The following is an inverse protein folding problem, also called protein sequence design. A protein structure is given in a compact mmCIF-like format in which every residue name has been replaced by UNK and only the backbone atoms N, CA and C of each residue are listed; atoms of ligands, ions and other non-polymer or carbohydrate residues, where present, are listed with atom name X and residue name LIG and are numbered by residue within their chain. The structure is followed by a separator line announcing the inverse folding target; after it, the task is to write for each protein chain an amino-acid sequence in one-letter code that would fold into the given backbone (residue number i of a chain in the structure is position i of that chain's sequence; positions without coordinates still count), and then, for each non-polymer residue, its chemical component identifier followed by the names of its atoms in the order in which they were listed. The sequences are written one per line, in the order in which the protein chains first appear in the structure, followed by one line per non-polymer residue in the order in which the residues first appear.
data_IF_076644142627
#
_entry.id   IF_076644142627
#
_cell.length_a   1.000
_cell.length_b   1.000
_cell.length_c   1.000
_cell.angle_alpha   90.00
_cell.angle_beta   90.00
_cell.angle_gamma   90.00
#
_symmetry.space_group_name_H-M   'P 1'
#
loop_
_entity.id
_entity.type
_entity.pdbx_description
1 polymer ?
#
# COMPACT_ATOMS: atom_id res chain seq x y z
N UNK A 1 13.30 32.76 -19.19
CA UNK A 1 12.84 33.71 -19.13
C UNK A 1 13.26 34.75 -17.69
N UNK A 2 13.70 35.89 -18.01
CA UNK A 2 14.21 36.68 -16.59
C UNK A 2 13.30 36.48 -15.67
N UNK A 3 13.75 36.19 -15.04
CA UNK A 3 12.77 36.21 -13.16
C UNK A 3 12.64 37.43 -12.53
N UNK A 4 11.43 37.74 -12.57
CA UNK A 4 10.99 39.18 -11.85
C UNK A 4 10.60 38.69 -10.24
N UNK A 5 11.99 38.99 -9.70
CA UNK A 5 11.90 39.16 -7.66
C UNK A 5 10.71 39.77 -7.54
N UNK A 6 9.98 39.09 -6.81
CA UNK A 6 8.56 39.18 -6.01
C UNK A 6 9.15 39.80 -4.33
N UNK A 7 9.23 41.30 -4.51
CA UNK A 7 9.39 41.70 -2.89
C UNK A 7 8.16 41.87 -2.44
N UNK A 8 8.10 41.03 -1.16
CA UNK A 8 6.47 41.39 -0.40
C UNK A 8 6.98 42.24 0.89
N UNK A 9 6.39 43.38 0.98
CA UNK A 9 6.45 44.18 2.43
C UNK A 9 5.19 43.57 3.05
N UNK A 10 5.77 43.18 4.73
CA UNK A 10 4.74 42.49 5.51
C UNK A 10 4.96 44.04 6.66
N UNK A 11 4.01 44.03 7.37
CA UNK A 11 4.01 44.48 8.63
C UNK A 11 4.01 43.59 9.46
N UNK A 12 4.88 43.99 10.77
CA UNK A 12 5.35 42.73 11.93
C UNK A 12 5.21 44.16 13.25
N UNK A 13 3.86 44.17 14.19
CA UNK A 13 3.62 45.02 15.09
C UNK A 13 4.13 44.26 16.07
N UNK A 14 4.76 44.91 17.08
CA UNK A 14 4.67 43.89 18.61
C UNK A 14 3.17 44.67 19.25
N UNK A 15 2.86 43.33 19.72
CA UNK A 15 1.75 43.70 20.77
C UNK A 15 2.06 44.07 22.19
N UNK A 16 2.55 45.16 22.24
CA UNK A 16 2.84 46.09 23.55
C UNK A 16 2.03 47.63 23.33
N UNK A 17 2.20 48.03 24.22
CA UNK A 17 1.62 49.80 24.98
C UNK A 17 3.07 50.34 25.23
N UNK A 18 3.42 51.21 23.76
CA UNK A 18 4.44 51.86 23.84
C UNK A 18 4.31 53.30 24.92
N UNK A 19 2.85 53.78 25.04
CA UNK A 19 2.79 54.86 25.62
C UNK A 19 2.44 54.66 26.86
N UNK A 20 3.09 55.92 27.58
CA UNK A 20 3.01 55.95 29.17
C UNK A 20 2.08 57.07 29.78
N UNK A 21 0.77 57.17 29.70
CA UNK A 21 -0.35 57.77 30.26
C UNK A 21 0.30 58.55 31.88
N UNK A 22 0.42 60.13 31.62
CA UNK A 22 0.71 60.14 33.18
C UNK A 22 -0.57 60.67 33.73
N UNK A 23 -0.27 59.92 35.10
CA UNK A 23 -1.98 59.94 36.21
C UNK A 23 -2.34 61.59 36.65
N UNK A 24 -3.04 61.83 36.19
CA UNK A 24 -3.99 62.83 36.28
C UNK A 24 -2.97 64.18 35.12
N UNK A 25 -2.29 63.68 34.24
CA UNK A 25 -1.92 65.04 33.01
C UNK A 25 -3.24 64.75 32.44
N UNK A 26 -2.37 66.06 31.45
CA UNK A 26 -3.35 66.06 30.41
C UNK A 26 -3.54 65.06 28.92
N UNK A 27 -4.93 64.29 28.43
CA UNK A 27 -4.70 63.42 27.60
C UNK A 27 -5.00 63.78 26.28
N UNK A 28 -4.28 63.70 25.84
CA UNK A 28 -4.03 65.15 24.64
C UNK A 28 -4.49 63.87 23.38
N UNK A 29 -5.44 64.25 22.92
CA UNK A 29 -6.25 62.73 21.53
C UNK A 29 -5.29 62.97 20.63
N UNK A 30 -4.49 63.54 19.92
CA UNK A 30 -3.14 63.35 18.94
C UNK A 30 -2.69 61.88 19.58
N UNK A 31 -2.24 61.78 20.78
CA UNK A 31 -1.70 60.85 21.40
C UNK A 31 -2.30 59.27 21.34
N UNK A 32 -3.33 59.84 21.82
CA UNK A 32 -4.66 58.27 22.12
C UNK A 32 -4.94 58.00 21.21
N UNK A 33 -5.15 59.04 19.60
CA UNK A 33 -5.69 58.36 18.29
C UNK A 33 -4.25 57.68 17.71
N UNK A 34 -3.16 58.13 17.93
CA UNK A 34 -2.23 56.96 17.89
C UNK A 34 -1.82 55.48 18.43
N UNK A 35 -2.09 55.50 19.29
CA UNK A 35 -2.52 54.30 20.35
C UNK A 35 -2.90 53.60 20.04
N UNK A 36 -4.50 54.14 19.56
CA UNK A 36 -5.50 53.70 19.35
C UNK A 36 -5.36 52.72 17.69
N UNK A 37 -4.73 53.96 16.36
CA UNK A 37 -4.53 53.34 15.81
C UNK A 37 -3.15 51.95 15.27
N UNK A 38 -2.47 52.56 16.35
CA UNK A 38 -1.64 51.39 16.38
C UNK A 38 -2.27 49.49 16.80
N UNK A 39 -3.24 49.98 17.76
CA UNK A 39 -4.04 48.83 18.32
C UNK A 39 -4.82 48.36 16.89
N UNK A 40 -5.24 48.77 15.86
CA UNK A 40 -6.27 48.78 15.44
C UNK A 40 -5.31 47.56 14.20
N UNK A 41 -4.15 48.03 13.70
CA UNK A 41 -3.06 47.97 12.64
C UNK A 41 -2.54 46.59 13.12
N UNK A 42 -2.63 46.42 14.29
CA UNK A 42 -2.00 45.18 15.28
C UNK A 42 -2.95 44.05 14.99
N UNK A 43 -4.56 44.70 15.50
CA UNK A 43 -5.33 43.50 15.15
C UNK A 43 -5.92 43.35 13.47
N UNK A 44 -5.89 44.26 12.64
CA UNK A 44 -5.59 43.79 11.03
C UNK A 44 -4.40 43.02 10.87
N UNK A 45 -3.12 43.02 11.40
CA UNK A 45 -2.25 41.97 11.71
C UNK A 45 -2.80 40.65 11.23
N UNK A 46 -3.21 40.28 12.59
CA UNK A 46 -3.62 39.28 13.46
C UNK A 46 -4.76 38.66 12.59
N UNK A 47 -5.67 39.47 11.83
CA UNK A 47 -6.63 38.97 10.84
C UNK A 47 -6.10 38.15 9.87
N UNK A 48 -5.23 39.02 9.33
CA UNK A 48 -4.82 38.29 7.72
C UNK A 48 -3.97 37.45 8.59
N UNK A 49 -3.06 37.08 9.72
CA UNK A 49 -2.63 35.77 9.36
C UNK A 49 -3.26 34.76 10.10
N UNK A 50 -4.48 34.81 10.54
CA UNK A 50 -5.67 34.19 11.05
C UNK A 50 -5.90 33.70 9.44
N UNK A 51 -6.42 34.31 8.74
CA UNK A 51 -7.06 34.08 7.31
C UNK A 51 -5.80 32.90 6.76
N UNK A 52 -4.65 33.27 6.99
CA UNK A 52 -3.80 32.03 6.08
C UNK A 52 -3.40 30.91 7.04
N UNK A 53 -4.24 30.54 7.99
CA UNK A 53 -4.20 29.08 8.98
C UNK A 53 -5.43 28.22 8.54
N UNK A 54 -4.79 26.84 8.55
CA UNK A 54 -5.60 26.12 8.61
C UNK A 54 -6.83 26.00 10.11
N UNK A 55 -7.52 26.16 9.91
CA UNK A 55 -9.14 26.83 10.72
C UNK A 55 -9.55 25.13 11.69
N UNK A 56 -9.26 25.09 12.90
CA UNK A 56 -9.81 24.08 13.77
C UNK A 56 -11.25 24.32 14.58
N UNK A 57 -12.30 23.68 14.89
CA UNK A 57 -13.75 24.62 15.28
C UNK A 57 -12.85 24.81 17.24
N UNK A 58 -13.54 25.74 17.15
CA UNK A 58 -13.53 26.36 18.77
C UNK A 58 -13.45 25.70 19.63
N UNK A 59 -14.06 24.10 20.02
CA UNK A 59 -14.20 23.16 20.98
C UNK A 59 -12.53 22.86 21.06
N UNK A 60 -11.76 22.73 20.20
CA UNK A 60 -10.36 22.56 20.26
C UNK A 60 -9.50 23.49 20.48
N UNK A 61 -8.97 23.37 22.31
CA UNK A 61 -8.52 24.06 23.37
C UNK A 61 -7.08 24.25 22.45
N UNK A 62 -6.59 23.18 21.86
CA UNK A 62 -5.01 23.11 21.55
C UNK A 62 -4.28 23.43 20.55
N UNK A 63 -3.41 24.31 20.62
CA UNK A 63 -3.01 25.05 19.65
C UNK A 63 -1.91 23.67 18.85
N UNK A 64 -2.41 23.42 17.70
CA UNK A 64 -2.00 22.14 16.83
C UNK A 64 -0.68 22.89 15.64
N UNK A 65 0.05 22.50 16.29
CA UNK A 65 1.49 22.95 15.63
C UNK A 65 2.23 21.73 14.65
N UNK A 66 2.08 21.93 13.09
CA UNK A 66 2.58 20.69 12.83
C UNK A 66 4.35 20.72 12.80
N UNK A 67 4.53 20.40 13.72
CA UNK A 67 6.65 20.26 14.03
C UNK A 67 7.17 19.32 13.31
N UNK A 68 7.42 19.54 11.64
CA UNK A 68 8.46 18.44 11.04
C UNK A 68 8.90 19.56 9.57
N UNK A 69 10.12 19.19 9.36
CA UNK A 69 10.79 20.24 8.36
C UNK A 69 10.44 20.05 7.06
N UNK A 70 10.48 21.46 6.33
CA UNK A 70 10.52 21.22 5.36
C UNK A 70 10.48 20.60 3.88
N UNK A 71 11.63 19.85 4.22
CA UNK A 71 12.26 18.60 3.70
C UNK A 71 11.34 17.34 3.96
N UNK A 72 10.98 17.09 5.25
CA UNK A 72 10.26 15.71 6.05
C UNK A 72 9.17 15.83 4.93
N UNK A 73 8.50 17.19 4.79
CA UNK A 73 7.17 16.89 4.04
C UNK A 73 6.76 17.14 2.67
N UNK A 74 8.03 17.54 2.13
CA UNK A 74 7.94 17.39 0.64
C UNK A 74 7.57 15.87 -0.03
N UNK A 75 6.97 16.30 -0.64
CA UNK A 75 5.86 15.23 -1.46
C UNK A 75 4.91 14.07 -0.69
N UNK A 76 5.06 14.57 0.36
CA UNK A 76 3.78 13.86 1.55
C UNK A 76 2.48 14.92 1.49
N UNK A 77 1.71 13.73 1.80
CA UNK A 77 0.14 14.85 2.09
C UNK A 77 0.21 15.32 3.85
N UNK A 78 -0.54 16.10 4.40
CA UNK A 78 -1.10 16.47 5.42
C UNK A 78 -2.33 15.39 5.62
N UNK A 79 -2.18 15.11 6.82
CA UNK A 79 -3.12 13.65 7.49
C UNK A 79 -3.24 14.23 9.03
N UNK A 80 -4.48 13.21 9.52
CA UNK A 80 -4.49 13.13 10.72
C UNK A 80 -4.30 11.85 11.30
N UNK A 81 -3.17 12.41 12.42
CA UNK A 81 -3.14 10.92 13.53
C UNK A 81 -4.21 10.43 14.47
N UNK A 82 -3.72 9.27 15.01
CA UNK A 82 -4.76 8.46 15.91
C UNK A 82 -5.63 9.43 17.18
N UNK A 83 -5.03 10.52 17.42
CA UNK A 83 -5.63 11.45 18.47
C UNK A 83 -6.30 12.68 17.52
N UNK A 84 -6.23 12.84 16.20
CA UNK A 84 -6.85 13.65 15.75
C UNK A 84 -5.65 15.08 15.27
N UNK A 85 -4.50 14.75 15.89
CA UNK A 85 -3.64 16.15 15.58
C UNK A 85 -2.87 16.00 14.21
N UNK A 86 -2.92 17.47 13.15
CA UNK A 86 -2.38 17.45 12.05
C UNK A 86 -0.72 16.90 12.03
N UNK A 87 -0.73 15.69 11.07
CA UNK A 87 0.82 15.24 11.13
C UNK A 87 0.71 14.93 9.51
N UNK A 88 2.17 14.48 8.93
CA UNK A 88 2.34 14.54 7.52
C UNK A 88 2.19 12.78 7.21
N UNK A 89 1.61 12.36 6.11
CA UNK A 89 1.84 11.17 5.95
C UNK A 89 3.15 10.25 5.57
N UNK A 90 3.29 8.74 6.04
CA UNK A 90 4.49 8.23 5.69
C UNK A 90 4.86 8.26 4.46
N UNK A 91 3.83 7.67 3.42
CA UNK A 91 3.89 7.37 2.09
C UNK A 91 4.05 9.16 1.02
N UNK A 92 5.04 8.75 0.10
CA UNK A 92 4.85 10.05 -0.95
C UNK A 92 3.21 9.79 -1.65
N UNK A 93 2.87 10.95 -1.81
CA UNK A 93 0.93 10.87 -2.43
C UNK A 93 1.64 10.88 -3.98
N UNK A 94 2.85 10.53 -4.83
CA UNK A 94 2.89 10.43 -5.86
C UNK A 94 3.24 9.09 -6.34
N UNK A 95 3.71 7.86 -5.41
CA UNK A 95 3.94 6.67 -5.90
C UNK A 95 3.07 5.82 -4.58
N UNK A 96 2.13 6.38 -3.69
CA UNK A 96 1.14 5.64 -3.05
C UNK A 96 0.31 4.79 -3.95
N UNK A 97 -0.61 5.10 -5.09
CA UNK A 97 -1.35 4.40 -5.82
C UNK A 97 0.31 3.06 -6.48
N UNK A 98 0.88 3.59 -7.30
CA UNK A 98 1.95 2.66 -7.56
C UNK A 98 2.13 1.38 -6.98
N UNK A 99 2.78 1.62 -5.49
CA UNK A 99 3.18 0.74 -4.42
C UNK A 99 2.11 -0.07 -4.21
N UNK A 100 0.45 0.17 -3.99
CA UNK A 100 -0.66 -0.27 -4.04
C UNK A 100 -0.41 -1.44 -5.28
N UNK A 101 -0.62 -0.98 -5.83
CA UNK A 101 -0.70 -1.77 -7.23
C UNK A 101 0.33 -2.91 -7.64
N UNK A 102 1.19 -3.25 -7.61
CA UNK A 102 2.49 -3.52 -7.01
C UNK A 102 2.65 -4.68 -6.01
N UNK A 103 2.20 -4.21 -4.55
CA UNK A 103 1.89 -4.83 -3.87
C UNK A 103 1.04 -6.45 -4.29
N UNK A 104 -0.41 -5.39 -4.81
CA UNK A 104 -1.43 -6.53 -5.32
C UNK A 104 -0.78 -7.56 -6.43
N UNK A 105 -0.44 -7.12 -7.51
CA UNK A 105 0.57 -7.69 -8.35
C UNK A 105 1.16 -8.94 -7.49
N UNK A 106 1.78 -8.69 -7.15
CA UNK A 106 3.04 -9.65 -5.85
C UNK A 106 2.11 -10.53 -5.03
N UNK A 107 1.00 -10.38 -4.79
CA UNK A 107 -0.02 -11.17 -3.71
C UNK A 107 -0.81 -11.83 -5.06
N UNK A 108 -0.96 -11.64 -6.00
CA UNK A 108 -1.41 -12.26 -7.54
C UNK A 108 -0.52 -13.10 -7.93
N UNK A 109 0.56 -12.81 -7.86
CA UNK A 109 2.45 -13.91 -8.16
C UNK A 109 2.45 -14.64 -7.51
N UNK A 110 2.49 -14.51 -6.10
CA UNK A 110 1.99 -15.56 -5.13
C UNK A 110 1.28 -16.57 -4.82
N UNK A 111 -0.08 -16.16 -4.91
CA UNK A 111 -1.08 -17.17 -5.37
C UNK A 111 -1.29 -18.00 -6.51
N UNK A 112 -0.90 -17.74 -7.37
CA UNK A 112 -0.58 -18.09 -8.77
C UNK A 112 -0.06 -19.36 -8.58
N UNK A 113 1.52 -19.05 -7.67
CA UNK A 113 2.81 -19.77 -7.60
C UNK A 113 2.22 -21.04 -6.75
N UNK A 114 1.47 -20.37 -6.05
CA UNK A 114 0.74 -21.76 -4.82
C UNK A 114 0.15 -22.37 -5.74
N UNK A 115 -0.74 -22.01 -6.52
CA UNK A 115 -1.81 -23.14 -7.18
C UNK A 115 -1.01 -24.01 -7.96
N UNK A 116 0.26 -23.30 -9.05
CA UNK A 116 1.50 -24.02 -9.34
C UNK A 116 1.93 -24.97 -8.89
N UNK A 117 2.44 -25.20 -7.57
CA UNK A 117 2.63 -25.82 -6.56
C UNK A 117 1.73 -26.77 -6.12
N UNK A 118 0.29 -26.60 -5.97
CA UNK A 118 -0.55 -27.83 -5.28
C UNK A 118 -0.61 -28.57 -6.65
N UNK A 119 -0.86 -28.25 -8.25
CA UNK A 119 -0.88 -28.91 -9.59
C UNK A 119 0.15 -30.10 -9.87
N UNK A 120 1.30 -28.91 -8.97
CA UNK A 120 2.56 -29.81 -9.98
C UNK A 120 2.46 -31.48 -8.28
N UNK A 121 2.11 -31.06 -6.84
CA UNK A 121 1.72 -32.30 -5.95
C UNK A 121 1.03 -33.35 -6.72
N UNK A 122 0.48 -32.57 -7.55
CA UNK A 122 -1.20 -33.69 -7.54
C UNK A 122 -0.79 -34.60 -8.98
N UNK A 123 -0.24 -33.64 -9.75
CA UNK A 123 0.44 -34.65 -10.94
C UNK A 123 0.90 -35.45 -10.17
N UNK A 124 2.21 -35.39 -9.20
CA UNK A 124 3.04 -35.97 -8.94
C UNK A 124 2.60 -37.64 -8.10
N UNK A 125 1.35 -36.77 -7.60
CA UNK A 125 0.63 -37.82 -6.70
C UNK A 125 -0.02 -39.27 -7.50
N UNK A 126 -0.59 -38.53 -8.78
CA UNK A 126 -1.09 -39.19 -10.33
C UNK A 126 -0.12 -40.47 -10.76
N UNK A 127 0.71 -39.70 -10.68
CA UNK A 127 2.28 -40.08 -11.53
C UNK A 127 2.62 -41.74 -10.79
N UNK A 128 3.10 -41.43 -9.25
CA UNK A 128 2.72 -42.06 -8.32
C UNK A 128 2.09 -43.22 -8.19
N UNK A 129 0.57 -42.87 -8.23
CA UNK A 129 -0.27 -44.40 -8.34
C UNK A 129 -0.66 -45.20 -9.43
N UNK A 130 -0.15 -44.41 -10.86
CA UNK A 130 -0.13 -45.11 -11.93
C UNK A 130 1.19 -46.13 -12.14
N UNK A 131 2.16 -45.39 -11.32
CA UNK A 131 3.78 -46.53 -11.23
C UNK A 131 3.25 -47.61 -10.24
N UNK A 132 2.70 -47.34 -8.98
CA UNK A 132 2.12 -48.43 -8.30
C UNK A 132 1.38 -49.80 -8.80
N UNK A 133 0.52 -49.12 -9.67
CA UNK A 133 -0.65 -50.12 -10.14
C UNK A 133 0.61 -50.70 -11.19
N UNK A 134 1.13 -50.10 -12.16
CA UNK A 134 2.00 -50.98 -12.95
C UNK A 134 2.84 -51.69 -12.08
N UNK A 135 3.45 -51.77 -11.39
CA UNK A 135 4.44 -52.58 -10.69
C UNK A 135 3.89 -53.69 -9.89
N UNK A 136 2.43 -53.58 -9.28
CA UNK A 136 1.55 -54.67 -9.12
C UNK A 136 1.36 -55.67 -10.29
N UNK A 137 0.84 -54.90 -11.55
CA UNK A 137 0.67 -56.01 -12.50
C UNK A 137 1.85 -56.55 -13.03
N UNK A 138 2.77 -55.88 -13.33
CA UNK A 138 3.83 -56.52 -13.93
C UNK A 138 4.70 -57.46 -12.89
N UNK A 139 4.42 -57.47 -11.21
CA UNK A 139 4.43 -58.68 -10.04
C UNK A 139 3.61 -59.68 -10.33
N UNK A 140 2.38 -59.51 -11.02
CA UNK A 140 1.44 -61.03 -11.34
C UNK A 140 1.55 -61.61 -12.69
N UNK A 141 2.20 -60.94 -13.51
CA UNK A 141 1.98 -61.57 -14.70
C UNK A 141 3.42 -61.21 -15.21
N UNK A 142 4.16 -60.25 -15.15
CA UNK A 142 5.72 -60.74 -15.79
C UNK A 142 5.53 -59.02 -16.85
N UNK A 143 6.47 -59.00 -17.64
CA UNK A 143 6.81 -57.94 -18.03
C UNK A 143 6.14 -58.27 -19.55
N UNK A 144 5.68 -56.87 -20.04
CA UNK A 144 5.33 -57.37 -21.77
C UNK A 144 3.57 -57.64 -21.86
N UNK A 145 2.77 -57.48 -20.79
CA UNK A 145 1.71 -58.07 -20.59
C UNK A 145 0.80 -56.05 -20.01
N UNK A 146 -0.05 -55.79 -20.76
CA UNK A 146 -0.85 -54.12 -20.55
C UNK A 146 -2.18 -54.88 -20.12
N UNK A 147 -2.30 -53.99 -18.69
CA UNK A 147 -3.44 -53.85 -18.24
C UNK A 147 -4.59 -53.73 -18.80
N UNK A 148 -6.13 -54.61 -18.98
CA UNK A 148 -7.17 -54.27 -19.94
C UNK A 148 -7.64 -55.18 -21.51
N UNK A 149 -5.50 -55.91 -21.94
CA UNK A 149 -6.18 -56.80 -22.54
C UNK A 149 -5.90 -58.32 -22.41
N UNK A 150 -6.67 -58.90 -23.20
CA UNK A 150 -6.68 -60.27 -23.16
C UNK A 150 -5.66 -61.02 -23.60
N UNK A 151 -4.34 -61.86 -22.67
CA UNK A 151 -3.76 -62.76 -23.26
C UNK A 151 -3.80 -63.95 -23.05
N UNK A 152 -3.81 -64.65 -24.33
CA UNK A 152 -4.11 -66.64 -24.36
C UNK A 152 -2.80 -66.57 -23.86
N UNK A 153 -2.31 -68.04 -23.01
CA UNK A 153 -1.28 -68.55 -22.67
C UNK A 153 -0.77 -70.11 -23.25
N UNK A 154 -2.30 -70.32 -24.11
CA UNK A 154 -2.04 -70.99 -24.53
C UNK A 154 -2.64 -72.82 -23.72
N UNK A 155 -3.46 -73.37 -24.30
CA UNK A 155 -3.05 -75.06 -23.72
C UNK A 155 -1.71 -75.73 -24.70
N UNK A 156 -0.72 -76.35 -24.12
CA UNK A 156 -0.26 -77.31 -25.07
C UNK A 156 -1.03 -77.87 -26.14
N UNK A 157 -0.85 -77.75 -27.15
CA UNK A 157 -1.83 -78.08 -28.21
C UNK A 157 -2.69 -77.14 -28.73
N UNK A 158 -3.18 -75.60 -28.90
CA UNK A 158 -4.62 -75.72 -29.35
C UNK A 158 -3.85 -74.90 -31.04
N UNK A 159 -4.48 -75.01 -31.79
CA UNK A 159 -4.37 -74.90 -33.25
C UNK A 159 -4.84 -73.73 -33.78
N UNK A 160 -5.75 -73.02 -32.80
CA UNK A 160 -6.75 -71.77 -32.93
C UNK A 160 -6.04 -70.67 -32.54
N UNK A 161 -5.51 -69.53 -33.41
CA UNK A 161 -4.86 -67.94 -33.27
C UNK A 161 -6.26 -67.33 -32.69
N UNK A 162 -7.05 -67.54 -31.83
CA UNK A 162 -8.11 -66.61 -31.53
C UNK A 162 -8.00 -65.01 -31.46
N UNK A 163 -7.12 -64.58 -30.83
CA UNK A 163 -6.82 -63.30 -30.82
C UNK A 163 -5.27 -62.92 -31.42
N UNK A 164 -4.93 -61.33 -31.62
CA UNK A 164 -3.75 -60.84 -32.67
C UNK A 164 -2.30 -61.37 -30.75
N UNK A 165 -2.82 -60.95 -29.94
CA UNK A 165 -1.67 -61.52 -29.13
C UNK A 165 -1.41 -62.58 -28.13
N UNK A 166 -2.25 -63.63 -28.88
CA UNK A 166 -1.59 -65.46 -29.01
C UNK A 166 -0.29 -65.65 -29.13
N UNK A 167 0.53 -66.79 -28.06
CA UNK A 167 2.07 -66.27 -27.68
C UNK A 167 2.03 -67.56 -28.38
N UNK A 168 0.95 -68.55 -29.05
CA UNK A 168 0.87 -69.64 -29.77
C UNK A 168 1.65 -71.10 -28.58
N UNK A 169 1.73 -72.28 -29.63
CA UNK A 169 2.23 -72.81 -28.78
C UNK A 169 3.41 -72.75 -28.20
N UNK A 170 3.60 -73.53 -26.76
CA UNK A 170 5.31 -73.21 -26.10
C UNK A 170 5.68 -74.87 -27.30
N UNK A 171 6.98 -75.43 -27.52
CA UNK A 171 7.06 -76.36 -28.11
C UNK A 171 7.87 -77.46 -26.75
#
# INVERSE_FOLDING_TARGET
MTGGEKILLMRDMKLERDTDYQQNGEFPADIVNLDFDSIWLALQQYQADSNRTLKFPIEEQGGQTLNVTAAARAGKALIFDVNGNPTVSDDNYVDQAANAAASAAAALASQQAAAGSQAAAENASGTATVAASQALYYAQHGTGFTAGTAYDLGSVADPLNIFNTDLGSVP
#
